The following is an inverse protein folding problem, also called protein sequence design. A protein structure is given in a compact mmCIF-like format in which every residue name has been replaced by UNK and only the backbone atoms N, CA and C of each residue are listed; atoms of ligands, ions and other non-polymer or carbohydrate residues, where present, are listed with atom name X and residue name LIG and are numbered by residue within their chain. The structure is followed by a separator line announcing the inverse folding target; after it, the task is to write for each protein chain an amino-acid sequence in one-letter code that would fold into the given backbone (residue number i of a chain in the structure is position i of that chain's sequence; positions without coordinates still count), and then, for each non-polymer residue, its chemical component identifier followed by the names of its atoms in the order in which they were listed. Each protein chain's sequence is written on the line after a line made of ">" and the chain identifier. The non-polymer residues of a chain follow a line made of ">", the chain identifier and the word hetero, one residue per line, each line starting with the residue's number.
data_IF_995642336054
#
_entry.id   IF_995642336054
#
_cell.length_a   1.000
_cell.length_b   1.000
_cell.length_c   1.000
_cell.angle_alpha   90.00
_cell.angle_beta   90.00
_cell.angle_gamma   90.00
#
_symmetry.space_group_name_H-M   'P 1'
#
loop_
_entity.id
_entity.type
_entity.pdbx_description
1 polymer ?
#
# COMPACT_ATOMS: atom_id res chain seq x y z
N UNK A 1 -22.54 -12.32 5.49
CA UNK A 1 -23.15 -12.30 4.00
C UNK A 1 -22.10 -11.86 3.03
N UNK A 2 -22.17 -12.45 1.61
CA UNK A 2 -20.53 -12.24 0.95
C UNK A 2 -20.60 -10.91 0.40
N UNK A 3 -19.90 -10.17 0.66
CA UNK A 3 -19.74 -8.84 0.18
C UNK A 3 -18.83 -8.88 -0.94
N UNK A 4 -19.68 -8.79 -2.08
CA UNK A 4 -18.56 -8.74 -3.33
C UNK A 4 -17.85 -7.34 -3.14
N UNK A 5 -16.54 -8.02 -3.83
CA UNK A 5 -14.94 -6.86 -3.52
C UNK A 5 -14.97 -6.36 -5.40
N UNK A 6 -16.25 -5.98 -5.87
CA UNK A 6 -16.49 -5.49 -7.04
C UNK A 6 -16.36 -3.75 -6.85
N UNK A 7 -16.30 -3.72 -5.57
CA UNK A 7 -16.48 -2.03 -5.38
C UNK A 7 -15.66 -1.40 -4.95
N UNK A 8 -13.67 -2.21 -5.10
CA UNK A 8 -12.52 -1.81 -4.09
C UNK A 8 -12.05 -1.98 -5.73
N UNK A 9 -11.30 -0.99 -5.46
CA UNK A 9 -9.71 -0.29 -6.42
C UNK A 9 -8.47 -1.05 -5.58
N UNK A 10 -7.63 -2.13 -6.10
CA UNK A 10 -6.51 -2.19 -5.33
C UNK A 10 -5.09 -1.25 -6.53
N UNK A 11 -4.52 -0.27 -5.33
CA UNK A 11 -3.42 0.40 -5.91
C UNK A 11 -2.08 -0.30 -5.32
N UNK A 12 -1.77 -0.24 -5.93
CA UNK A 12 0.20 -0.26 -5.65
C UNK A 12 1.10 0.30 -6.22
N UNK A 13 1.91 1.61 -5.42
CA UNK A 13 2.25 2.70 -6.17
C UNK A 13 3.88 1.78 -5.79
N UNK A 14 4.52 1.60 -7.08
CA UNK A 14 5.66 0.98 -7.46
C UNK A 14 6.96 1.84 -8.55
N UNK A 15 6.97 3.19 -8.09
CA UNK A 15 7.50 4.20 -9.08
C UNK A 15 9.12 4.35 -7.68
N UNK A 16 8.86 4.13 -6.94
CA UNK A 16 10.18 4.06 -6.02
C UNK A 16 11.85 4.17 -6.50
N UNK A 17 12.77 4.60 -5.66
CA UNK A 17 13.97 4.07 -6.97
C UNK A 17 14.70 2.95 -6.67
N UNK A 18 14.09 2.12 -4.91
CA UNK A 18 14.60 1.21 -4.38
C UNK A 18 16.56 1.70 -3.79
N UNK A 19 16.75 2.63 -3.55
CA UNK A 19 18.30 3.13 -3.28
C UNK A 19 18.67 2.35 -1.98
N UNK A 20 17.42 2.18 -1.11
CA UNK A 20 18.35 1.62 0.47
C UNK A 20 18.65 -0.10 0.03
N UNK A 21 17.77 -0.78 -0.86
CA UNK A 21 17.89 -1.70 -1.36
C UNK A 21 19.15 -2.42 -1.66
N UNK A 22 19.99 -1.28 -2.25
CA UNK A 22 21.44 -1.26 -3.39
C UNK A 22 20.63 -2.19 -4.46
N UNK A 23 19.55 -2.44 -5.53
CA UNK A 23 19.14 -2.83 -6.59
C UNK A 23 17.40 -3.00 -6.86
N UNK A 24 17.18 -3.66 -8.07
CA UNK A 24 15.54 -3.94 -8.60
C UNK A 24 15.08 -4.49 -7.44
N UNK A 25 14.71 -4.01 -6.18
CA UNK A 25 13.81 -4.25 -5.04
C UNK A 25 12.67 -5.16 -5.62
N UNK A 26 11.59 -4.51 -6.60
CA UNK A 26 10.43 -5.31 -6.65
C UNK A 26 10.56 -5.87 -7.79
N UNK A 27 11.83 -6.08 -8.96
CA UNK A 27 12.19 -7.30 -9.65
C UNK A 27 12.82 -8.31 -9.22
N UNK A 28 13.69 -8.05 -8.28
CA UNK A 28 14.52 -9.38 -7.49
C UNK A 28 13.00 -10.07 -7.01
N UNK A 29 13.64 -11.74 -7.35
CA UNK A 29 12.60 -12.83 -7.14
C UNK A 29 12.50 -13.38 -5.71
N UNK A 30 11.47 -13.78 -5.30
CA UNK A 30 10.98 -14.13 -4.18
C UNK A 30 9.78 -15.57 -4.50
N UNK A 31 10.43 -16.83 -4.02
CA UNK A 31 9.86 -17.90 -4.67
C UNK A 31 9.59 -18.35 -6.24
N UNK A 32 10.60 -17.63 -6.67
CA UNK A 32 10.51 -17.69 -8.98
C UNK A 32 9.74 -16.78 -9.05
N UNK A 33 9.46 -15.89 -8.38
CA UNK A 33 8.60 -14.79 -9.15
C UNK A 33 8.87 -13.48 -8.16
N UNK A 34 8.58 -12.63 -9.39
CA UNK A 34 9.29 -10.95 -8.51
C UNK A 34 8.00 -10.63 -7.54
N UNK A 35 9.08 -9.24 -6.52
CA UNK A 35 8.65 -9.36 -5.35
C UNK A 35 6.98 -8.40 -5.23
N UNK A 36 6.99 -7.82 -6.17
CA UNK A 36 5.78 -6.64 -6.41
C UNK A 36 4.54 -7.93 -6.99
N UNK A 37 4.55 -8.96 -7.32
CA UNK A 37 3.84 -9.77 -8.01
C UNK A 37 3.08 -10.19 -7.35
N UNK A 38 3.28 -10.89 -6.33
CA UNK A 38 2.96 -11.63 -5.08
C UNK A 38 1.76 -10.54 -4.31
N UNK A 39 1.50 -9.59 -4.04
CA UNK A 39 0.83 -8.78 -3.25
C UNK A 39 -0.62 -9.24 -4.54
N UNK A 40 0.00 -8.77 -5.70
CA UNK A 40 -0.82 -8.81 -7.22
C UNK A 40 -1.93 -9.93 -6.94
N UNK A 41 -0.83 -10.48 -6.91
CA UNK A 41 -1.45 -12.62 -7.21
C UNK A 41 -2.17 -12.56 -5.91
N UNK A 42 -2.34 -12.13 -5.25
CA UNK A 42 -2.99 -12.41 -3.83
C UNK A 42 -4.47 -12.39 -4.03
N UNK A 43 -4.60 -10.49 -4.46
CA UNK A 43 -5.45 -9.91 -4.87
C UNK A 43 -6.54 -9.94 -5.54
N UNK A 44 -5.81 -10.37 -6.73
CA UNK A 44 -6.24 -10.85 -8.15
C UNK A 44 -7.14 -12.15 -8.12
N UNK A 45 -7.38 -12.40 -7.29
CA UNK A 45 -8.12 -14.05 -6.79
C UNK A 45 -9.28 -13.64 -5.99
N UNK A 46 -9.27 -12.05 -5.69
CA UNK A 46 -10.39 -11.48 -4.83
C UNK A 46 -11.37 -10.34 -5.64
N UNK A 47 -10.32 -10.16 -6.56
CA UNK A 47 -11.04 -8.53 -6.87
C UNK A 47 -11.49 -9.23 -8.69
N UNK A 48 -12.41 -8.38 -9.27
CA UNK A 48 -12.44 -8.52 -10.01
C UNK A 48 -11.45 -8.15 -11.67
N UNK A 49 -11.74 -8.53 -12.41
CA UNK A 49 -10.72 -7.61 -13.63
C UNK A 49 -10.61 -6.81 -14.02
N UNK A 50 -9.22 -5.70 -13.68
CA UNK A 50 -9.24 -4.85 -14.18
C UNK A 50 -9.56 -3.95 -12.86
N UNK A 51 -9.15 -4.73 -11.79
CA UNK A 51 -9.46 -3.71 -10.14
C UNK A 51 -8.24 -3.18 -9.77
N UNK A 52 -6.86 -3.78 -10.79
CA UNK A 52 -5.69 -3.53 -9.92
C UNK A 52 -4.98 -2.30 -10.63
N UNK A 53 -4.21 -1.44 -10.17
CA UNK A 53 -3.75 0.03 -10.74
C UNK A 53 -2.36 -0.08 -9.95
N UNK A 54 -1.21 -0.20 -10.74
CA UNK A 54 -0.02 -0.71 -10.60
C UNK A 54 0.68 0.98 -11.15
N UNK A 55 0.81 2.20 -10.20
CA UNK A 55 1.87 3.44 -10.58
C UNK A 55 3.19 3.45 -10.55
N UNK A 56 3.30 3.42 -11.79
CA UNK A 56 5.18 2.63 -11.98
C UNK A 56 5.98 4.18 -12.52
N UNK A 57 7.49 4.21 -12.60
CA UNK A 57 8.00 4.41 -13.20
C UNK A 57 8.16 4.95 -14.74
N UNK A 58 7.70 6.17 -15.37
CA UNK A 58 7.13 5.78 -16.78
C UNK A 58 8.11 5.18 -18.00
N UNK A 59 8.90 5.20 -17.68
CA UNK A 59 9.99 4.39 -18.39
C UNK A 59 10.20 3.22 -18.45
N UNK A 60 9.33 2.52 -17.02
CA UNK A 60 9.83 1.36 -16.30
C UNK A 60 7.94 0.58 -16.93
N UNK A 61 7.28 1.35 -17.68
CA UNK A 61 5.83 0.24 -17.96
C UNK A 61 5.32 -0.66 -18.70
N UNK A 62 6.27 -0.26 -19.74
CA UNK A 62 6.36 -1.13 -20.76
C UNK A 62 7.42 -3.02 -19.90
N UNK A 63 7.98 -2.58 -19.76
CA UNK A 63 8.79 -3.70 -18.52
C UNK A 63 7.97 -4.19 -17.61
N UNK A 64 7.32 -3.56 -16.69
CA UNK A 64 6.40 -3.89 -15.48
C UNK A 64 5.35 -4.78 -15.93
N UNK A 65 4.83 -4.60 -17.73
CA UNK A 65 3.96 -5.25 -18.72
C UNK A 65 3.96 -6.47 -18.66
N UNK A 66 5.77 -6.50 -19.56
CA UNK A 66 6.10 -7.68 -19.80
C UNK A 66 6.10 -8.51 -18.71
N UNK A 67 6.54 -8.35 -17.52
CA UNK A 67 6.59 -9.09 -16.85
C UNK A 67 5.45 -9.54 -16.06
N UNK A 68 4.71 -8.75 -16.31
CA UNK A 68 3.41 -9.20 -15.46
C UNK A 68 2.48 -10.24 -16.52
N UNK A 69 2.58 -10.07 -17.65
CA UNK A 69 2.00 -10.82 -18.61
C UNK A 69 2.41 -12.10 -18.98
N UNK A 70 3.97 -11.81 -18.22
CA UNK A 70 5.00 -13.29 -18.10
C UNK A 70 4.50 -13.83 -17.07
N UNK A 71 4.25 -13.89 -15.93
CA UNK A 71 3.90 -14.70 -14.91
C UNK A 71 2.35 -14.56 -14.33
N UNK A 72 1.68 -13.65 -14.96
CA UNK A 72 0.74 -13.59 -14.56
C UNK A 72 -0.36 -13.13 -15.60
N UNK A 73 -0.92 -14.22 -16.84
CA UNK A 73 -1.04 -13.93 -17.96
C UNK A 73 -2.53 -13.63 -17.66
N UNK A 74 -3.44 -14.13 -17.00
CA UNK A 74 -4.62 -14.01 -17.25
C UNK A 74 -4.57 -13.08 -15.97
N UNK A 75 -3.92 -12.06 -15.38
CA UNK A 75 -4.35 -10.90 -14.84
C UNK A 75 -4.43 -9.83 -15.15
N UNK A 76 -5.44 -8.73 -14.70
CA UNK A 76 -5.51 -7.41 -15.88
C UNK A 76 -5.02 -6.03 -14.68
N UNK A 77 -4.31 -5.95 -15.13
CA UNK A 77 -3.53 -4.71 -14.69
C UNK A 77 -3.22 -3.66 -15.15
N UNK A 78 -4.17 -2.49 -14.50
CA UNK A 78 -3.72 -1.11 -15.04
C UNK A 78 -2.23 -0.67 -14.48
N UNK A 79 -1.68 0.10 -15.73
CA UNK A 79 -0.28 0.78 -15.38
C UNK A 79 -0.82 2.26 -15.49
N UNK A 80 -0.66 3.18 -14.62
CA UNK A 80 -0.13 4.20 -14.71
C UNK A 80 1.33 4.63 -14.28
N UNK A 81 1.86 6.26 -15.04
CA UNK A 81 2.74 7.17 -14.42
C UNK A 81 2.71 7.43 -13.29
N UNK A 82 3.86 6.80 -12.53
CA UNK A 82 4.09 7.61 -11.23
C UNK A 82 4.84 8.82 -11.19
N UNK A 83 4.56 9.46 -9.97
CA UNK A 83 4.96 10.76 -10.17
C UNK A 83 6.35 11.12 -8.99
N UNK A 84 6.81 12.16 -8.90
CA UNK A 84 8.04 12.33 -8.16
C UNK A 84 7.88 12.09 -6.36
N UNK A 85 6.35 11.70 -5.76
CA UNK A 85 6.50 11.47 -4.69
C UNK A 85 5.58 10.03 -4.37
N UNK A 86 5.27 8.92 -3.70
CA UNK A 86 4.57 8.19 -3.08
C UNK A 86 3.16 9.02 -3.59
N UNK A 87 3.02 9.96 -2.47
CA UNK A 87 1.94 10.84 -2.69
C UNK A 87 1.03 10.91 -4.30
N UNK A 88 1.92 11.57 -5.05
CA UNK A 88 1.57 11.68 -6.49
C UNK A 88 1.70 10.18 -7.22
N UNK A 89 2.13 9.58 -6.76
CA UNK A 89 1.95 8.19 -7.58
C UNK A 89 0.58 7.43 -7.55
N UNK A 90 0.15 8.05 -5.73
CA UNK A 90 -0.93 7.05 -5.48
C UNK A 90 -2.28 8.34 -6.19
N UNK A 91 -1.94 9.32 -6.34
CA UNK A 91 -2.92 10.49 -7.00
C UNK A 91 -3.46 10.06 -8.51
N UNK A 92 -1.80 9.34 -8.83
CA UNK A 92 -2.34 9.38 -10.11
C UNK A 92 -3.15 7.96 -10.49
N UNK A 93 -2.78 7.01 -9.28
CA UNK A 93 -3.70 5.55 -9.30
C UNK A 93 -5.20 6.26 -9.00
N UNK A 94 -5.07 6.65 -7.98
CA UNK A 94 -6.61 7.18 -7.81
C UNK A 94 -7.60 8.18 -9.00
N UNK A 95 -7.07 8.87 -9.73
CA UNK A 95 -7.71 9.19 -11.04
C UNK A 95 -7.80 8.12 -11.72
N UNK A 96 -7.31 7.23 -12.28
CA UNK A 96 -7.60 6.13 -12.76
C UNK A 96 -8.53 5.25 -12.07
N UNK A 97 -8.39 5.10 -10.96
CA UNK A 97 -9.85 3.69 -10.25
C UNK A 97 -10.91 4.76 -10.15
N UNK A 98 -11.11 6.09 -10.32
CA UNK A 98 -12.24 6.75 -10.43
C UNK A 98 -12.88 6.64 -12.43
N UNK A 99 -12.27 6.32 -12.77
CA UNK A 99 -12.68 5.46 -14.44
C UNK A 99 -13.62 4.81 -13.91
N UNK A 100 -12.74 3.61 -13.40
CA UNK A 100 -13.75 2.38 -13.06
C UNK A 100 -15.21 2.60 -12.87
N UNK A 101 -16.02 1.22 -13.44
CA UNK A 101 -17.50 1.69 -13.00
C UNK A 101 -17.48 0.95 -11.79
N UNK A 102 -18.16 1.24 -10.65
CA UNK A 102 -18.99 0.64 -9.28
C UNK A 102 -17.66 0.48 -8.43
N UNK A 103 -16.67 1.42 -8.57
CA UNK A 103 -15.47 1.24 -6.97
C UNK A 103 -16.03 2.51 -6.38
N UNK A 104 -16.06 2.46 -5.18
CA UNK A 104 -16.49 3.23 -3.91
C UNK A 104 -14.94 2.69 -2.71
N UNK A 105 -14.58 2.21 -3.17
CA UNK A 105 -12.99 2.03 -1.92
C UNK A 105 -11.76 1.93 -2.70
N UNK A 106 -10.60 2.86 -2.25
CA UNK A 106 -9.42 2.20 -2.91
C UNK A 106 -8.30 1.97 -1.54
N UNK A 107 -7.98 0.87 -2.18
CA UNK A 107 -6.61 -0.17 -1.33
C UNK A 107 -5.37 -0.13 -1.71
N UNK A 108 -5.29 0.93 -1.05
CA UNK A 108 -3.53 1.40 -1.11
C UNK A 108 -2.86 0.31 -0.66
N UNK A 109 -1.66 -0.25 -1.92
CA UNK A 109 -0.41 -1.43 -0.59
C UNK A 109 0.52 -0.88 -1.39
N UNK A 110 1.54 -1.03 -0.53
CA UNK A 110 2.84 -0.45 -1.15
C UNK A 110 3.35 -2.16 -1.32
N UNK A 111 3.87 -1.66 -3.02
CA UNK A 111 4.08 -3.09 -3.70
C UNK A 111 5.37 -3.86 -3.63
N UNK A 112 5.97 -3.36 -2.51
CA UNK A 112 7.39 -3.97 -1.64
C UNK A 112 6.64 -4.57 -0.44
N UNK A 113 5.48 -5.17 -0.29
CA UNK A 113 4.70 -5.65 0.56
C UNK A 113 4.45 -7.24 0.03
N UNK A 114 5.50 -8.42 -0.12
CA UNK A 114 5.07 -9.01 -1.17
C UNK A 114 4.18 -10.09 -0.02
N UNK A 115 3.95 -10.34 1.14
CA UNK A 115 3.09 -11.69 1.74
C UNK A 115 1.89 -10.96 2.54
N UNK A 116 1.26 -10.25 2.00
CA UNK A 116 -0.12 -9.85 1.97
C UNK A 116 -0.91 -11.03 1.91
N UNK A 117 -1.98 -10.88 3.05
CA UNK A 117 -2.63 -12.98 2.83
C UNK A 117 -4.26 -12.29 2.27
N UNK A 118 -4.93 -13.00 1.76
CA UNK A 118 -6.54 -12.85 1.38
C UNK A 118 -7.35 -12.41 2.38
N UNK A 119 -6.60 -13.11 3.84
CA UNK A 119 -7.86 -13.12 4.93
C UNK A 119 -7.36 -11.37 5.92
N UNK A 120 -5.85 -11.21 5.59
CA UNK A 120 -5.90 -9.63 5.91
C UNK A 120 -6.37 -8.40 5.26
N UNK A 121 -6.10 -8.91 3.77
CA UNK A 121 -7.28 -7.66 3.04
C UNK A 121 -8.24 -7.40 3.13
N UNK A 122 -9.02 -9.28 3.38
CA UNK A 122 -10.44 -8.64 3.62
C UNK A 122 -11.04 -8.19 5.07
N UNK A 123 -10.31 -9.00 5.62
CA UNK A 123 -10.50 -8.17 7.45
C UNK A 123 -10.17 -6.80 7.31
N UNK A 124 -9.57 -5.93 6.81
CA UNK A 124 -9.00 -4.08 6.15
C UNK A 124 -10.10 -3.77 5.81
N UNK A 125 -10.84 -4.52 4.28
CA UNK A 125 -11.54 -4.11 3.76
C UNK A 125 -12.93 -3.90 4.22
N UNK A 126 -13.43 -5.43 5.27
CA UNK A 126 -14.73 -5.15 5.85
C UNK A 126 -14.69 -4.03 6.68
N UNK A 127 -13.41 -4.12 7.61
CA UNK A 127 -13.31 -2.48 8.67
C UNK A 127 -13.62 -1.07 8.06
N UNK A 128 -12.43 -1.10 6.88
CA UNK A 128 -12.98 0.31 6.15
C UNK A 128 -14.46 0.45 5.97
N UNK A 129 -15.37 -0.48 5.22
CA UNK A 129 -16.85 -0.37 4.82
C UNK A 129 -17.60 0.21 6.38
N UNK A 130 -17.11 -0.30 7.75
CA UNK A 130 -17.91 0.06 8.47
C UNK A 130 -17.27 1.48 9.38
N UNK A 131 -15.86 1.55 9.74
CA UNK A 131 -15.51 2.70 9.55
C UNK A 131 -15.20 3.66 9.19
N UNK A 132 -15.22 3.53 7.87
CA UNK A 132 -15.01 4.77 6.68
C UNK A 132 -13.67 4.75 6.14
N UNK A 133 -12.76 4.12 6.78
CA UNK A 133 -11.44 4.02 6.92
C UNK A 133 -10.64 2.92 7.84
N UNK A 134 -9.88 2.20 7.24
CA UNK A 134 -8.62 0.87 8.08
C UNK A 134 -7.66 0.42 7.37
N UNK A 135 -6.64 0.55 8.21
CA UNK A 135 -5.10 0.02 7.88
C UNK A 135 -4.81 -1.26 8.65
N UNK A 136 -4.33 -1.92 7.88
CA UNK A 136 -3.24 -2.97 8.42
C UNK A 136 -2.20 -2.59 9.69
N UNK A 137 -1.88 -3.20 11.02
CA UNK A 137 -0.76 -3.00 11.58
C UNK A 137 -0.17 -3.83 12.63
N UNK A 138 0.54 -3.78 13.17
CA UNK A 138 0.86 -5.06 14.40
C UNK A 138 1.40 -4.09 15.21
N UNK A 139 1.12 -5.17 16.14
CA UNK A 139 2.00 -4.76 17.99
C UNK A 139 3.63 -4.14 17.77
N UNK A 140 4.03 -3.02 18.29
CA UNK A 140 5.71 -2.90 18.60
C UNK A 140 5.60 -3.46 20.16
N UNK A 141 6.86 -4.89 19.38
CA UNK A 141 7.10 -5.61 20.69
C UNK A 141 8.37 -5.00 21.27
N UNK A 142 8.87 -4.14 20.78
CA UNK A 142 10.50 -3.41 21.79
C UNK A 142 9.90 -2.28 22.16
N UNK A 143 10.70 -1.60 23.18
CA UNK A 143 10.73 -0.46 23.92
C UNK A 143 11.04 0.52 22.70
N UNK A 144 10.27 1.03 23.04
CA UNK A 144 10.18 2.68 21.65
C UNK A 144 10.82 3.55 22.48
N UNK A 145 11.76 4.37 21.84
CA UNK A 145 12.41 5.75 22.55
C UNK A 145 12.32 6.55 21.54
N UNK A 146 11.58 7.74 22.32
CA UNK A 146 12.08 8.92 21.70
C UNK A 146 13.62 9.82 21.96
N UNK A 147 14.09 10.16 20.51
CA UNK A 147 15.18 10.60 20.73
C UNK A 147 15.17 12.16 20.58
N UNK A 148 16.23 13.00 20.91
CA UNK A 148 16.37 14.40 20.47
C UNK A 148 17.31 14.44 19.96
N UNK A 149 17.41 15.80 19.33
CA UNK A 149 18.34 16.15 17.97
C UNK A 149 20.04 15.48 17.88
N UNK A 150 20.44 15.55 19.09
CA UNK A 150 21.60 14.80 19.28
C UNK A 150 21.64 13.60 19.21
N UNK A 151 20.48 12.87 19.09
CA UNK A 151 20.41 10.92 19.29
C UNK A 151 20.10 10.59 20.75
N UNK A 152 20.16 11.19 21.71
CA UNK A 152 20.28 10.97 23.33
C UNK A 152 18.62 10.37 23.13
N UNK A 153 18.58 9.09 24.13
CA UNK A 153 17.01 8.73 24.15
C UNK A 153 16.55 10.23 25.23
N UNK A 154 15.53 10.36 25.21
CA UNK A 154 14.93 11.17 26.13
C UNK A 154 13.33 10.92 26.93
N UNK A 155 12.89 10.08 26.51
CA UNK A 155 11.52 9.54 26.64
C UNK A 155 11.65 8.24 26.56
N UNK A 156 10.68 7.01 27.33
CA UNK A 156 10.15 5.94 26.59
C UNK A 156 8.64 5.93 26.70
N UNK A 157 8.39 5.95 25.42
CA UNK A 157 7.14 5.85 24.88
C UNK A 157 6.06 4.48 25.40
N UNK A 158 4.91 4.82 25.43
CA UNK A 158 3.87 3.46 26.29
C UNK A 158 3.46 2.81 25.00
N UNK A 159 4.47 1.89 24.04
CA UNK A 159 4.18 0.53 23.90
C UNK A 159 2.77 0.14 23.48
N UNK A 160 1.94 -0.13 24.38
CA UNK A 160 0.77 -0.73 24.46
C UNK A 160 -0.20 0.56 23.22
N UNK A 161 -0.17 1.60 23.60
CA UNK A 161 -0.77 2.81 22.94
C UNK A 161 -0.33 2.88 21.67
N UNK A 162 0.89 2.38 20.72
CA UNK A 162 1.47 2.36 19.80
C UNK A 162 1.04 0.87 18.47
N UNK A 163 1.15 1.47 17.24
CA UNK A 163 1.09 0.28 16.39
C UNK A 163 2.30 1.06 15.36
N UNK A 164 2.72 -0.18 14.59
CA UNK A 164 3.63 0.17 13.54
C UNK A 164 2.14 -0.09 12.17
N UNK A 165 2.24 1.14 11.77
CA UNK A 165 0.95 1.22 10.62
C UNK A 165 1.69 0.18 9.20
N UNK A 166 0.85 -0.36 8.89
CA UNK A 166 1.21 -1.29 7.63
C UNK A 166 -0.02 -0.69 6.25
N UNK A 167 0.33 -1.56 5.58
CA UNK A 167 -0.42 -1.24 4.33
C UNK A 167 -1.38 -3.11 4.20
N UNK A 168 -2.22 -2.96 3.77
CA UNK A 168 -3.40 -2.11 2.70
C UNK A 168 -3.92 -0.93 3.69
N UNK A 169 -3.65 0.27 3.16
CA UNK A 169 -5.09 1.49 3.82
C UNK A 169 -5.75 2.04 3.13
N UNK A 170 -7.21 1.28 3.54
CA UNK A 170 -8.56 1.54 2.94
C UNK A 170 -9.36 2.24 3.34
N UNK A 171 -9.44 3.18 2.26
CA UNK A 171 -10.54 4.41 2.57
C UNK A 171 -11.84 4.28 1.32
N UNK A 172 -12.67 5.08 1.53
CA UNK A 172 -13.61 5.58 -0.07
C UNK A 172 -12.63 6.35 -0.61
N UNK A 173 -12.91 6.18 -2.29
CA UNK A 173 -12.39 6.31 -3.26
C UNK A 173 -12.31 7.99 -3.31
N UNK A 174 -13.47 8.59 -3.00
CA UNK A 174 -13.67 9.72 -3.15
C UNK A 174 -13.16 10.46 -2.08
N UNK A 175 -13.49 10.09 -0.88
CA UNK A 175 -12.54 11.23 0.60
C UNK A 175 -11.17 10.89 0.27
N UNK A 176 -10.12 9.84 -0.11
CA UNK A 176 -9.08 9.33 -0.08
C UNK A 176 -8.54 10.38 -1.90
N UNK A 177 -9.02 10.47 -2.41
CA UNK A 177 -9.05 11.16 -3.71
C UNK A 177 -8.77 12.84 -3.63
N UNK A 178 -9.50 13.13 -2.75
CA UNK A 178 -10.12 14.63 -2.67
C UNK A 178 -8.97 15.15 -1.34
N UNK A 179 -8.32 14.29 -0.11
CA UNK A 179 -7.33 14.42 0.71
C UNK A 179 -6.17 14.74 -0.09
N UNK A 180 -5.62 13.93 -0.77
CA UNK A 180 -4.64 13.48 -1.67
C UNK A 180 -4.09 14.42 -2.56
N UNK A 181 -5.70 14.98 -3.21
CA UNK A 181 -5.67 16.24 -4.19
C UNK A 181 -4.74 17.81 -2.83
N UNK A 182 -5.64 17.83 -1.95
CA UNK A 182 -5.26 18.91 -1.01
C UNK A 182 -3.75 18.62 -0.38
N UNK A 183 -3.43 17.14 -0.34
CA UNK A 183 -1.75 16.68 0.28
C UNK A 183 -0.58 17.17 -0.93
N UNK A 184 -0.88 17.23 -2.27
CA UNK A 184 -0.29 17.77 -3.14
C UNK A 184 -0.22 19.19 -3.50
N UNK A 185 -1.29 19.87 -3.20
CA UNK A 185 -1.05 21.72 -3.05
C UNK A 185 -0.67 21.54 -1.59
N UNK A 186 0.02 21.09 -1.10
CA UNK A 186 0.72 21.62 0.28
C UNK A 186 2.19 21.38 0.43
N UNK A 187 2.80 21.93 1.21
CA UNK A 187 4.14 22.00 1.69
C UNK A 187 4.28 20.63 1.90
N UNK A 188 3.37 19.88 2.46
CA UNK A 188 3.96 18.93 3.89
C UNK A 188 4.20 17.48 3.10
N UNK A 189 4.86 16.84 3.30
CA UNK A 189 5.82 15.11 3.27
C UNK A 189 4.78 14.42 4.47
N UNK A 190 4.03 13.36 3.05
CA UNK A 190 3.65 12.38 3.59
C UNK A 190 4.39 11.08 4.10
N UNK A 191 4.05 10.85 4.74
CA UNK A 191 4.51 9.18 4.98
C UNK A 191 3.50 7.78 4.40
N UNK A 192 2.80 7.90 4.61
CA UNK A 192 1.23 6.85 4.41
C UNK A 192 0.15 7.64 3.63
N UNK A 193 -0.97 6.88 3.00
CA UNK A 193 -1.89 7.62 2.87
C UNK A 193 -2.92 8.41 4.47
N UNK A 194 -2.83 7.09 5.57
CA UNK A 194 -3.53 7.28 6.76
C UNK A 194 -3.46 8.71 7.40
N UNK A 195 -1.61 9.32 7.58
CA UNK A 195 -1.59 10.53 7.68
C UNK A 195 -2.03 11.90 6.39
N UNK A 196 -2.19 11.40 5.33
CA UNK A 196 -3.01 12.44 4.61
C UNK A 196 -4.76 12.37 4.61
N UNK A 197 -4.84 11.43 5.10
CA UNK A 197 -6.44 11.43 5.54
C UNK A 197 -7.01 11.92 6.83
N UNK A 198 -5.79 11.63 8.18
CA UNK A 198 -5.94 12.38 9.13
C UNK A 198 -5.81 14.49 9.13
N UNK A 199 -4.88 13.84 8.04
CA UNK A 199 -4.88 15.34 7.67
C UNK A 199 -5.70 16.69 7.22
N UNK A 200 -6.51 16.29 5.99
CA UNK A 200 -7.27 16.74 5.70
C UNK A 200 -8.83 16.27 5.49
N UNK A 201 -9.11 15.72 6.19
CA UNK A 201 -10.45 14.92 6.17
C UNK A 201 -10.25 14.68 7.88
N UNK A 202 -11.88 14.92 8.58
CA UNK A 202 -12.27 14.45 9.96
C UNK A 202 -12.46 12.85 9.96
N UNK A 203 -11.76 12.11 8.97
CA UNK A 203 -12.36 10.57 8.90
C UNK A 203 -10.93 9.82 9.39
N UNK A 204 -11.13 9.00 10.86
CA UNK A 204 -9.75 8.05 11.69
C UNK A 204 -9.98 6.49 11.16
N UNK A 205 -8.86 6.61 10.74
CA UNK A 205 -8.57 5.22 10.46
C UNK A 205 -8.98 4.13 11.49
N UNK A 206 -9.78 2.42 10.79
CA UNK A 206 -9.68 2.02 12.49
C UNK A 206 -8.20 1.05 12.03
N UNK A 207 -7.48 0.36 12.76
CA UNK A 207 -6.41 -0.15 13.10
C UNK A 207 -6.97 -1.60 13.47
N UNK A 208 -6.42 -2.33 12.52
CA UNK A 208 -6.62 -3.60 12.27
C UNK A 208 -5.57 -4.95 12.56
N UNK A 209 -5.34 -5.07 13.72
CA UNK A 209 -4.59 -6.07 14.13
C UNK A 209 -4.28 -7.44 13.19
N UNK A 210 -2.82 -7.58 12.86
CA UNK A 210 -2.64 -8.83 12.29
C UNK A 210 -1.54 -9.31 12.82
N UNK A 211 -1.20 -10.86 12.59
CA UNK A 211 -0.29 -11.67 13.40
C UNK A 211 0.61 -12.53 12.30
N UNK A 212 0.30 -12.26 11.16
CA UNK A 212 0.77 -13.03 10.04
C UNK A 212 2.70 -11.83 9.66
N UNK A 213 2.83 -12.28 8.89
CA UNK A 213 4.09 -11.80 7.78
C UNK A 213 3.49 -10.92 7.08
N UNK A 214 3.70 -9.05 7.50
CA UNK A 214 3.37 -8.03 6.38
C UNK A 214 4.55 -7.50 6.25
N UNK A 215 5.67 -7.64 6.21
CA UNK A 215 7.00 -6.94 6.56
C UNK A 215 6.79 -6.34 5.05
N UNK A 216 7.63 -5.15 5.16
CA UNK A 216 7.84 -4.09 3.66
C UNK A 216 9.27 -4.47 3.66
N UNK A 217 9.76 -5.35 2.40
CA UNK A 217 11.03 -5.68 1.92
C UNK A 217 12.38 -4.15 1.54
N UNK A 218 12.90 -3.69 2.79
CA UNK A 218 13.14 -2.48 2.49
C UNK A 218 14.98 -2.66 2.39
N UNK A 219 15.43 -3.76 2.85
CA UNK A 219 16.88 -3.89 2.33
C UNK A 219 17.07 -5.31 1.94
N UNK A 220 18.24 -5.63 1.50
CA UNK A 220 18.55 -6.98 0.74
C UNK A 220 18.13 -8.13 1.54
N UNK A 221 18.30 -8.14 3.54
CA UNK A 221 18.49 -9.22 4.54
C UNK A 221 17.06 -8.45 5.07
N UNK A 222 15.72 -8.15 4.32
CA UNK A 222 14.35 -8.75 4.60
C UNK A 222 13.60 -9.70 3.94
N UNK A 223 14.64 -10.23 2.38
CA UNK A 223 14.16 -11.25 1.99
C UNK A 223 14.51 -12.65 2.77
N UNK A 224 13.30 -13.46 2.69
CA UNK A 224 13.50 -14.87 3.50
C UNK A 224 15.24 -15.29 3.13
N UNK A 225 15.84 -16.16 3.53
CA UNK A 225 16.80 -16.54 3.14
C UNK A 225 16.75 -17.88 2.37
N UNK A 226 16.76 -18.01 1.04
CA UNK A 226 16.67 -18.91 0.61
C UNK A 226 17.42 -19.98 0.73
#
# INVERSE_FOLDING_TARGET
>A
MNHSVDDTAFIAPAAGSSTRFGGDKLMTLLDGIPVYLHCIRTVASLLSPGRIILAVAPERIAEFQSVTAQYLPDVTVHFVPGGASRTESVFHALEKARTLPGVQYAAVHDAARPFLTAEAFMKCLDAARVHQGALLCRKICDTVKRIDSAGYACDTLNRDELRAAETPQIFSLSALYEATEKALQSANVFTDDCQVMETFTPVRAYLVEHYGDNRKITFAGDLPNT
#
